data_IF_799839685663
#
_entry.id   IF_799839685663
#
_cell.length_a   1.000
_cell.length_b   1.000
_cell.length_c   1.000
_cell.angle_alpha   90.00
_cell.angle_beta   90.00
_cell.angle_gamma   90.00
#
_symmetry.space_group_name_H-M   'P 1'
#
loop_
_entity.id
_entity.type
_entity.pdbx_description
1 polymer ?
#
# COMPACT_ATOMS: atom_id res chain seq x y z
N UNK A 1 -43.02 -30.89 -40.96
CA UNK A 1 -41.82 -30.12 -41.29
C UNK A 1 -41.17 -29.23 -40.46
N UNK A 2 -40.81 -29.28 -39.30
CA UNK A 2 -40.85 -28.20 -37.96
C UNK A 2 -39.33 -27.27 -37.96
N UNK A 3 -38.68 -26.12 -38.80
CA UNK A 3 -37.84 -25.97 -39.02
C UNK A 3 -37.26 -24.91 -37.30
N UNK A 4 -36.17 -25.39 -36.69
CA UNK A 4 -35.28 -25.04 -35.22
C UNK A 4 -34.97 -23.46 -35.07
N UNK A 5 -35.36 -22.71 -34.93
CA UNK A 5 -34.41 -21.30 -34.94
C UNK A 5 -33.78 -21.70 -33.62
N UNK A 6 -32.34 -21.39 -34.58
CA UNK A 6 -31.18 -21.10 -33.45
C UNK A 6 -31.02 -19.77 -32.89
N UNK A 7 -31.59 -19.41 -32.01
CA UNK A 7 -31.09 -17.90 -31.45
C UNK A 7 -29.76 -17.70 -31.41
N UNK A 8 -29.06 -16.97 -31.49
CA UNK A 8 -27.55 -16.44 -31.85
C UNK A 8 -27.67 -15.59 -30.71
N UNK A 9 -27.26 -16.00 -29.53
CA UNK A 9 -26.49 -15.36 -28.15
C UNK A 9 -25.92 -14.58 -29.10
N UNK A 10 -25.85 -13.13 -29.21
CA UNK A 10 -24.43 -12.20 -29.18
C UNK A 10 -23.82 -12.17 -27.21
N UNK A 11 -22.96 -12.67 -27.75
CA UNK A 11 -21.89 -12.26 -26.46
C UNK A 11 -21.51 -10.72 -26.27
N UNK A 12 -21.67 -10.01 -25.78
CA UNK A 12 -21.21 -8.25 -25.46
C UNK A 12 -19.86 -9.32 -25.52
N UNK A 13 -18.71 -8.67 -26.29
CA UNK A 13 -17.38 -8.37 -25.81
C UNK A 13 -17.34 -7.61 -24.93
N UNK A 14 -16.73 -7.96 -23.74
CA UNK A 14 -16.42 -7.16 -22.45
C UNK A 14 -14.59 -5.85 -23.30
N UNK A 15 -15.10 -4.46 -23.02
CA UNK A 15 -13.78 -3.73 -23.55
C UNK A 15 -13.01 -4.13 -22.87
N UNK A 16 -11.56 -4.36 -23.37
CA UNK A 16 -10.29 -4.19 -22.64
C UNK A 16 -10.12 -2.95 -22.09
N UNK A 17 -10.05 -3.36 -20.98
CA UNK A 17 -9.59 -2.05 -19.72
C UNK A 17 -7.86 -1.60 -20.45
N UNK A 18 -8.11 -0.43 -21.17
CA UNK A 18 -6.79 0.04 -21.50
C UNK A 18 -5.24 -0.39 -20.18
N UNK A 19 -4.37 -1.43 -20.52
CA UNK A 19 -3.32 -1.79 -19.25
C UNK A 19 -2.79 -0.57 -19.35
N UNK A 20 -2.23 -0.22 -18.38
CA UNK A 20 -1.54 1.20 -17.63
C UNK A 20 -0.26 0.21 -17.84
N UNK A 21 1.00 0.73 -18.53
CA UNK A 21 1.95 -0.02 -18.73
C UNK A 21 2.77 0.23 -17.44
N UNK A 22 3.28 -0.84 -16.92
CA UNK A 22 3.94 -0.36 -15.09
C UNK A 22 5.82 -0.12 -16.35
N UNK A 23 6.18 0.51 -15.40
CA UNK A 23 7.95 0.99 -16.05
C UNK A 23 8.68 0.47 -14.66
N UNK A 24 9.52 -0.09 -14.96
CA UNK A 24 10.79 -0.35 -13.78
C UNK A 24 11.82 0.42 -14.03
N UNK A 25 12.55 1.10 -12.95
CA UNK A 25 13.56 2.07 -13.56
C UNK A 25 15.21 1.61 -12.57
N UNK A 26 15.82 1.44 -13.35
CA UNK A 26 17.29 1.15 -12.11
C UNK A 26 17.97 2.36 -11.73
N UNK A 27 18.21 2.71 -10.51
CA UNK A 27 18.68 3.78 -10.07
C UNK A 27 20.54 3.30 -9.73
N UNK A 28 21.21 4.52 -9.97
CA UNK A 28 22.65 4.34 -9.39
C UNK A 28 22.51 5.15 -8.08
N UNK A 29 22.54 4.18 -7.08
CA UNK A 29 22.92 4.78 -5.96
C UNK A 29 24.05 4.49 -4.94
N UNK A 30 24.62 5.51 -4.65
CA UNK A 30 25.99 4.41 -3.78
C UNK A 30 26.08 4.08 -2.26
N UNK A 31 26.62 3.53 -1.86
CA UNK A 31 26.83 2.62 -0.68
C UNK A 31 25.72 3.26 0.63
N UNK A 32 26.07 4.39 1.08
CA UNK A 32 25.35 4.87 2.12
C UNK A 32 23.70 5.44 1.73
N UNK A 33 23.43 5.57 0.20
CA UNK A 33 22.19 5.64 -0.22
C UNK A 33 21.20 4.54 0.09
N UNK A 34 21.78 3.56 -0.74
CA UNK A 34 20.97 2.41 -0.81
C UNK A 34 21.21 1.89 1.08
N UNK A 35 21.68 1.58 2.10
CA UNK A 35 21.66 1.67 3.58
C UNK A 35 20.73 2.44 4.00
N UNK A 36 20.28 3.89 3.35
CA UNK A 36 19.00 4.71 3.93
C UNK A 36 17.70 4.09 3.34
N UNK A 37 18.02 3.71 2.11
CA UNK A 37 16.52 3.31 1.14
C UNK A 37 16.05 2.26 1.76
N UNK A 38 17.07 1.12 2.01
CA UNK A 38 16.92 -0.30 2.94
C UNK A 38 15.99 0.07 4.40
N UNK A 39 17.02 0.80 5.09
CA UNK A 39 16.50 1.36 6.30
C UNK A 39 15.00 1.79 6.91
N UNK A 40 14.87 2.80 5.81
CA UNK A 40 13.40 3.53 4.96
C UNK A 40 12.27 1.63 5.01
N UNK A 41 12.52 0.83 4.03
CA UNK A 41 11.62 0.36 3.66
C UNK A 41 11.76 -0.71 5.39
N UNK A 42 12.55 -1.10 5.68
CA UNK A 42 12.83 -1.85 7.52
C UNK A 42 11.62 -1.12 7.87
N UNK A 43 11.86 -0.02 8.35
CA UNK A 43 10.99 0.84 9.07
C UNK A 43 9.46 0.96 8.76
N UNK A 44 9.59 1.31 7.46
CA UNK A 44 7.91 1.54 6.67
C UNK A 44 7.69 -0.52 7.22
N UNK A 45 8.25 -1.32 6.93
CA UNK A 45 7.54 -2.56 7.27
C UNK A 45 7.55 -2.82 8.93
N UNK A 46 8.24 -2.58 9.46
CA UNK A 46 7.54 -2.37 11.02
C UNK A 46 6.33 -1.53 11.54
N UNK A 47 5.95 -0.28 10.70
CA UNK A 47 4.91 0.52 10.53
C UNK A 47 3.51 -0.35 10.41
N UNK A 48 3.79 -1.42 9.18
CA UNK A 48 3.02 -1.72 8.24
C UNK A 48 2.69 -3.06 9.67
N UNK A 49 2.99 -3.60 10.32
CA UNK A 49 2.74 -5.06 11.60
C UNK A 49 1.64 -4.70 12.01
N UNK A 50 1.71 -3.46 13.42
CA UNK A 50 0.74 -2.97 14.08
C UNK A 50 -0.82 -2.40 13.35
N UNK A 51 -0.55 -1.82 12.37
CA UNK A 51 -1.64 -1.27 11.36
C UNK A 51 -2.21 -2.53 10.92
N UNK A 52 -1.79 -3.81 10.43
CA UNK A 52 -2.71 -4.78 10.02
C UNK A 52 -3.29 -5.03 11.65
N UNK A 53 -3.50 -5.52 11.82
CA UNK A 53 -3.71 -5.78 13.33
C UNK A 53 -5.05 -4.83 14.11
N UNK A 54 -4.54 -3.43 14.13
CA UNK A 54 -5.66 -2.18 14.28
C UNK A 54 -6.70 -2.53 13.01
N UNK A 55 -6.55 -2.33 12.00
CA UNK A 55 -7.19 -2.48 10.75
C UNK A 55 -8.33 -4.16 10.88
N UNK A 56 -7.46 -5.19 11.08
CA UNK A 56 -8.69 -6.22 11.49
C UNK A 56 -9.22 -5.91 12.31
N UNK A 57 -8.48 -5.47 13.70
CA UNK A 57 -9.78 -5.53 14.73
C UNK A 57 -10.80 -4.63 14.50
N UNK A 58 -10.55 -3.19 14.07
CA UNK A 58 -11.68 -2.10 13.54
C UNK A 58 -12.34 -2.75 11.89
N UNK A 59 -12.44 -3.74 11.85
CA UNK A 59 -12.99 -4.17 10.99
C UNK A 59 -14.12 -4.15 10.14
N UNK A 60 -15.33 -4.09 11.40
CA UNK A 60 -16.83 -3.73 10.87
C UNK A 60 -17.13 -2.51 10.93
N UNK A 61 -16.14 -1.44 11.06
CA UNK A 61 -16.23 -0.03 11.12
C UNK A 61 -15.75 0.30 9.95
N UNK A 62 -14.45 -0.35 9.40
CA UNK A 62 -13.88 -0.35 8.50
C UNK A 62 -14.62 -0.71 6.63
N UNK A 63 -15.63 -1.56 7.13
CA UNK A 63 -16.36 -2.15 5.96
C UNK A 63 -17.45 -1.07 5.43
N UNK A 64 -17.91 -0.32 6.40
CA UNK A 64 -19.15 0.45 5.75
C UNK A 64 -18.57 1.76 4.78
N UNK A 65 -17.31 2.31 5.25
CA UNK A 65 -16.65 3.54 4.71
C UNK A 65 -16.16 3.59 3.86
N UNK A 66 -15.76 4.50 2.52
CA UNK A 66 -15.11 5.10 1.60
C UNK A 66 -13.70 4.18 1.68
N UNK A 67 -12.75 4.05 0.72
CA UNK A 67 -11.59 3.73 0.37
C UNK A 67 -10.68 5.28 1.20
N UNK A 68 -11.39 6.69 0.84
CA UNK A 68 -10.55 7.35 1.67
C UNK A 68 -10.99 7.80 3.18
N UNK A 69 -11.97 7.14 3.25
CA UNK A 69 -12.49 7.79 4.40
C UNK A 69 -11.56 6.83 5.69
N UNK A 70 -11.35 5.06 4.83
CA UNK A 70 -10.99 4.49 5.82
C UNK A 70 -9.36 4.48 5.88
N UNK A 71 -8.75 5.45 5.41
CA UNK A 71 -7.32 5.91 5.38
C UNK A 71 -7.40 6.89 6.36
N UNK A 72 -8.39 7.99 6.22
CA UNK A 72 -8.39 9.44 7.22
C UNK A 72 -8.89 8.48 8.29
N UNK A 73 -9.76 7.87 8.52
CA UNK A 73 -10.30 7.32 9.85
C UNK A 73 -8.86 6.51 10.76
N UNK A 74 -8.20 5.87 10.03
CA UNK A 74 -7.34 5.34 10.88
C UNK A 74 -5.98 6.30 11.10
N UNK A 75 -5.87 7.14 10.13
CA UNK A 75 -4.92 8.31 10.23
C UNK A 75 -5.09 9.42 11.70
N UNK A 76 -6.34 8.98 11.84
CA UNK A 76 -6.33 10.07 13.05
C UNK A 76 -5.81 9.22 14.34
N UNK A 77 -5.66 8.39 14.45
CA UNK A 77 -4.55 7.81 15.81
C UNK A 77 -2.95 7.72 15.78
N UNK A 78 -2.71 8.14 14.35
CA UNK A 78 -1.45 8.69 14.24
C UNK A 78 -0.79 10.54 14.61
N UNK A 79 -1.50 11.05 14.14
CA UNK A 79 -1.66 12.50 14.37
C UNK A 79 -2.49 13.20 14.82
N UNK A 80 -2.23 13.90 16.16
CA UNK A 80 -2.88 14.99 16.57
C UNK A 80 -2.85 16.18 15.67
N UNK A 81 -4.07 16.61 15.16
CA UNK A 81 -4.72 17.76 14.49
C UNK A 81 -5.74 18.79 15.51
N UNK A 82 -5.66 20.08 14.69
CA UNK A 82 -6.74 20.89 15.68
C UNK A 82 -7.82 20.29 15.65
N UNK A 83 -8.31 19.27 14.16
CA UNK A 83 -9.51 19.28 14.59
C UNK A 83 -9.54 17.68 14.67
N UNK A 84 -8.86 17.26 15.16
CA UNK A 84 -8.74 15.43 16.01
C UNK A 84 -8.11 15.41 17.69
N UNK A 85 -8.26 16.11 18.31
CA UNK A 85 -7.47 16.55 19.85
C UNK A 85 -7.00 15.26 20.51
N UNK A 86 -8.44 14.04 20.17
CA UNK A 86 -8.36 12.96 21.24
C UNK A 86 -8.76 11.63 20.43
N UNK A 87 -7.28 10.89 20.36
CA UNK A 87 -7.63 9.85 19.05
C UNK A 87 -7.72 8.70 20.20
N UNK A 88 -8.12 7.57 20.39
CA UNK A 88 -8.48 6.47 21.32
C UNK A 88 -7.33 5.68 21.87
N UNK A 89 -7.31 6.02 23.18
CA UNK A 89 -6.22 5.75 23.89
C UNK A 89 -5.33 4.29 23.30
N UNK A 90 -6.48 3.72 22.75
CA UNK A 90 -6.25 1.92 22.98
C UNK A 90 -5.21 1.24 22.07
N UNK A 91 -5.17 2.11 20.70
CA UNK A 91 -4.35 1.85 20.01
C UNK A 91 -3.18 2.42 20.16
N UNK A 92 -3.08 3.45 21.11
CA UNK A 92 -1.59 4.30 21.76
C UNK A 92 -0.51 3.64 21.90
N UNK A 93 -0.63 2.47 23.32
CA UNK A 93 0.11 1.66 23.60
C UNK A 93 0.95 0.66 22.99
N UNK A 94 0.35 0.79 21.76
CA UNK A 94 0.53 -0.15 20.46
C UNK A 94 1.52 0.47 19.55
N UNK A 95 1.30 2.22 19.24
CA UNK A 95 2.15 2.85 18.87
C UNK A 95 3.46 3.47 19.60
N UNK A 96 3.02 3.68 20.57
CA UNK A 96 4.22 3.95 21.55
C UNK A 96 5.63 2.95 21.82
N UNK A 97 4.93 1.78 21.44
CA UNK A 97 5.98 0.65 21.57
C UNK A 97 7.40 1.05 19.63
N UNK A 98 6.87 2.09 19.19
CA UNK A 98 7.52 2.66 18.07
C UNK A 98 7.52 3.74 17.80
N UNK A 99 9.16 4.46 18.62
CA UNK A 99 9.47 5.71 18.50
C UNK A 99 9.74 6.84 17.30
N UNK A 100 9.86 6.00 16.45
CA UNK A 100 9.88 6.60 14.98
C UNK A 100 8.38 7.11 14.27
N UNK A 101 7.47 6.49 15.29
CA UNK A 101 5.94 6.51 14.00
C UNK A 101 5.21 8.13 14.09
N UNK A 102 5.88 8.70 15.15
CA UNK A 102 5.44 10.05 15.36
C UNK A 102 6.14 10.75 13.91
N UNK A 103 6.99 10.39 13.33
CA UNK A 103 8.01 11.00 12.67
C UNK A 103 7.88 10.84 10.99
N UNK A 104 7.36 9.84 10.95
CA UNK A 104 6.52 9.44 9.44
C UNK A 104 5.93 11.02 8.79
N UNK A 105 6.40 10.67 7.63
CA UNK A 105 5.61 11.88 6.75
C UNK A 105 4.26 11.12 6.98
N UNK A 106 3.39 11.80 6.71
CA UNK A 106 1.58 11.51 6.63
C UNK A 106 1.30 10.74 5.51
N UNK A 107 1.83 11.14 3.97
CA UNK A 107 1.78 10.29 2.69
C UNK A 107 2.29 8.76 2.85
N UNK A 108 3.61 8.64 3.60
CA UNK A 108 4.08 7.08 4.16
C UNK A 108 3.17 6.75 5.33
N UNK A 109 2.54 7.01 6.35
CA UNK A 109 0.86 6.78 6.75
C UNK A 109 0.11 6.17 5.92
N UNK A 110 -0.27 7.16 5.30
CA UNK A 110 -1.59 6.92 4.61
C UNK A 110 -1.44 6.03 3.51
N UNK A 111 0.19 5.66 2.88
CA UNK A 111 0.27 4.41 1.92
C UNK A 111 0.26 2.76 3.16
N UNK A 112 1.00 2.88 4.32
CA UNK A 112 0.81 1.93 5.08
C UNK A 112 -0.07 1.31 5.45
N UNK A 113 -1.25 2.90 5.87
CA UNK A 113 -2.64 2.14 6.30
C UNK A 113 -3.07 1.60 4.72
N UNK A 114 -3.41 2.19 3.97
CA UNK A 114 -4.02 1.88 2.61
C UNK A 114 -3.40 0.02 2.49
N UNK A 115 -2.17 -0.07 2.33
CA UNK A 115 -1.51 -1.29 2.26
C UNK A 115 -1.83 -2.22 3.41
N UNK A 116 -2.48 -1.94 4.83
CA UNK A 116 -2.72 -2.54 5.61
C UNK A 116 -4.33 -3.58 5.55
N UNK A 117 -5.04 -1.94 4.96
CA UNK A 117 -6.49 -2.02 4.67
C UNK A 117 -6.52 -3.51 3.60
N UNK A 118 -5.34 -3.42 2.14
CA UNK A 118 -5.28 -4.03 0.85
C UNK A 118 -4.56 -5.81 2.00
N UNK A 119 -4.14 -6.08 2.25
CA UNK A 119 -3.91 -6.86 3.10
C UNK A 119 -5.24 -7.69 4.37
N UNK A 120 -6.00 -6.69 4.90
CA UNK A 120 -7.14 -7.78 5.91
C UNK A 120 -8.10 -7.97 5.20
N UNK A 121 -8.15 -6.75 3.91
CA UNK A 121 -9.52 -7.44 2.86
C UNK A 121 -8.82 -8.53 2.19
N UNK A 122 -8.02 -8.94 1.42
CA UNK A 122 -7.80 -10.01 0.72
C UNK A 122 -7.42 -10.84 1.86
N UNK A 123 -7.29 -11.22 3.16
CA UNK A 123 -7.50 -12.17 4.12
C UNK A 123 -8.90 -12.47 3.92
N UNK A 124 -9.52 -11.37 4.53
CA UNK A 124 -10.93 -11.74 4.80
C UNK A 124 -11.64 -12.52 3.53
N UNK A 125 -11.62 -11.85 2.47
CA UNK A 125 -12.00 -12.41 1.24
C UNK A 125 -11.66 -13.94 1.22
N UNK A 126 -10.62 -14.35 0.73
CA UNK A 126 -10.12 -15.30 0.82
C UNK A 126 -10.80 -16.17 1.89
N UNK A 127 -11.00 -16.11 3.20
CA UNK A 127 -11.03 -17.02 4.43
C UNK A 127 -12.86 -16.97 4.35
N UNK A 128 -13.38 -15.78 4.01
CA UNK A 128 -14.89 -16.42 3.58
C UNK A 128 -15.48 -17.26 2.27
N UNK A 129 -14.16 -17.12 1.29
CA UNK A 129 -14.49 -17.74 0.25
C UNK A 129 -14.15 -19.51 0.17
N UNK A 130 -13.32 -19.68 1.03
CA UNK A 130 -12.66 -20.94 2.16
C UNK A 130 -14.11 -21.56 2.87
N UNK A 131 -14.77 -20.31 3.91
CA UNK A 131 -15.62 -21.03 4.90
C UNK A 131 -16.88 -21.41 3.94
N UNK A 132 -17.03 -20.97 2.48
CA UNK A 132 -18.00 -21.11 1.60
C UNK A 132 -18.48 -22.35 0.54
N UNK A 133 -17.09 -22.85 1.03
CA UNK A 133 -16.55 -24.32 0.72
C UNK A 133 -16.44 -24.57 -1.00
N UNK A 134 -15.47 -22.65 -1.14
CA UNK A 134 -15.18 -22.61 -2.38
C UNK A 134 -13.41 -22.91 -2.24
N UNK A 135 -12.86 -23.91 -2.05
CA UNK A 135 -11.47 -24.85 -2.06
C UNK A 135 -10.59 -25.61 -2.98
N UNK A 136 -9.96 -25.60 -3.08
CA UNK A 136 -8.98 -26.13 -4.18
C UNK A 136 -8.90 -27.80 -3.63
N UNK A 137 -9.27 -27.92 -2.10
CA UNK A 137 -9.05 -29.38 -2.19
C UNK A 137 -9.79 -29.46 -0.16
N UNK A 138 -10.46 -30.32 -0.15
CA UNK A 138 -11.36 -30.48 0.83
C UNK A 138 -10.93 -30.44 2.25
N UNK A 139 -9.39 -30.93 2.42
CA UNK A 139 -7.93 -30.74 3.04
C UNK A 139 -7.51 -29.48 3.40
N UNK A 140 -7.92 -28.86 2.64
CA UNK A 140 -7.05 -27.21 2.01
C UNK A 140 -7.44 -26.26 3.34
N UNK A 141 -6.10 -26.27 4.17
CA UNK A 141 -6.27 -25.56 5.34
C UNK A 141 -6.77 -23.78 4.85
N UNK A 142 -7.26 -23.20 6.16
CA UNK A 142 -7.96 -21.78 5.85
C UNK A 142 -6.47 -21.10 5.86
N UNK A 143 -6.72 -20.20 5.21
CA UNK A 143 -5.75 -18.88 4.86
C UNK A 143 -5.28 -18.57 6.23
N UNK A 144 -4.36 -17.52 6.43
CA UNK A 144 -4.05 -17.06 7.67
C UNK A 144 -3.35 -15.69 7.23
N UNK A 145 -4.00 -14.71 8.06
CA UNK A 145 -3.46 -13.73 8.16
C UNK A 145 -2.06 -13.34 8.49
N UNK A 146 -1.64 -12.54 6.99
CA UNK A 146 -0.07 -12.73 7.22
C UNK A 146 0.07 -11.52 7.42
N UNK A 147 0.95 -10.85 8.45
CA UNK A 147 1.19 -9.54 9.19
C UNK A 147 2.24 -9.15 8.36
N UNK A 148 3.59 -9.47 8.39
CA UNK A 148 5.13 -9.85 7.56
C UNK A 148 4.96 -9.66 6.50
N UNK A 149 4.34 -8.52 5.18
CA UNK A 149 3.53 -8.44 4.02
C UNK A 149 5.58 -7.75 3.47
N UNK A 150 6.07 -8.41 2.03
CA UNK A 150 7.55 -7.60 2.14
C UNK A 150 7.12 -6.33 1.30
N UNK A 151 6.30 -5.20 1.77
CA UNK A 151 6.10 -4.31 0.76
C UNK A 151 6.90 -3.25 1.16
N UNK A 152 6.62 -2.68 -0.23
CA UNK A 152 7.77 -1.39 -0.29
C UNK A 152 6.69 0.20 -0.10
N UNK A 153 7.16 0.84 0.30
CA UNK A 153 6.63 2.08 0.55
C UNK A 153 6.46 2.47 -1.17
N UNK A 154 4.85 3.20 -1.10
CA UNK A 154 4.44 3.97 -2.25
C UNK A 154 4.70 5.62 -1.87
N UNK A 155 5.47 5.98 -3.30
CA UNK A 155 6.12 7.52 -2.51
C UNK A 155 5.37 8.71 -4.03
N UNK A 156 4.43 9.16 -3.47
CA UNK A 156 3.71 10.27 -3.73
C UNK A 156 4.42 11.33 -4.52
N UNK A 157 4.54 11.55 -5.70
CA UNK A 157 5.45 12.47 -6.79
C UNK A 157 5.15 14.09 -5.76
N UNK A 158 6.13 15.01 -5.80
CA UNK A 158 5.86 16.24 -5.64
C UNK A 158 6.35 16.15 -3.86
N UNK A 159 5.92 14.74 -3.17
CA UNK A 159 5.60 14.39 -1.62
C UNK A 159 7.17 13.56 -1.16
N UNK A 160 7.35 12.70 -1.71
CA UNK A 160 8.21 11.84 -1.37
C UNK A 160 9.25 11.31 -2.43
N UNK A 161 8.51 11.73 -3.65
CA UNK A 161 9.62 11.28 -5.12
C UNK A 161 9.72 12.79 -5.62
N UNK A 162 10.45 13.36 -6.14
CA UNK A 162 10.52 14.42 -7.49
C UNK A 162 11.55 13.84 -8.12
N UNK A 163 10.54 14.38 -9.51
CA UNK A 163 11.78 13.95 -11.19
C UNK A 163 12.30 14.72 -11.61
N UNK A 164 13.33 14.74 -11.58
CA UNK A 164 14.63 16.09 -12.39
C UNK A 164 13.98 15.77 -13.84
N UNK A 165 14.50 16.89 -14.63
CA UNK A 165 14.45 17.10 -16.10
C UNK A 165 14.31 15.64 -16.60
N UNK A 166 13.38 15.46 -17.54
CA UNK A 166 13.65 14.55 -18.55
C UNK A 166 13.48 12.89 -17.77
N UNK A 167 12.87 12.94 -16.52
CA UNK A 167 13.12 11.89 -15.80
C UNK A 167 14.27 11.30 -15.78
N UNK A 168 15.76 11.97 -15.64
CA UNK A 168 17.13 11.69 -15.87
C UNK A 168 17.32 11.12 -14.40
N UNK A 169 17.21 12.28 -13.65
CA UNK A 169 16.98 12.06 -12.22
C UNK A 169 15.71 12.03 -11.20
N UNK A 170 16.11 11.66 -9.77
CA UNK A 170 15.35 11.14 -9.02
C UNK A 170 15.63 11.49 -7.46
N UNK A 171 15.25 12.67 -6.92
CA UNK A 171 15.24 12.60 -5.33
C UNK A 171 13.97 11.89 -4.72
N UNK A 172 14.52 11.20 -3.70
CA UNK A 172 13.77 10.01 -2.86
C UNK A 172 13.72 10.59 -1.40
N UNK A 173 12.42 10.79 -0.59
CA UNK A 173 12.38 11.53 0.48
C UNK A 173 12.49 9.94 1.90
N UNK A 174 13.88 10.30 2.24
CA UNK A 174 14.50 8.67 3.16
C UNK A 174 14.45 9.05 4.81
N UNK A 175 14.44 8.45 5.10
CA UNK A 175 14.20 7.72 6.64
C UNK A 175 15.74 8.20 7.45
N UNK A 176 16.34 9.62 7.67
CA UNK A 176 17.54 8.72 8.41
C UNK A 176 17.61 9.22 10.00
N UNK A 177 17.83 8.22 11.10
CA UNK A 177 17.78 8.13 12.29
C UNK A 177 16.26 7.87 12.90
N UNK A 178 15.99 9.39 12.88
CA UNK A 178 14.61 9.64 13.01
C UNK A 178 13.79 10.98 12.29
N UNK A 179 14.05 11.45 11.53
CA UNK A 179 13.69 12.13 10.83
C UNK A 179 13.70 12.42 8.86
N UNK A 180 12.74 12.53 8.56
CA UNK A 180 12.82 12.00 7.26
C UNK A 180 13.53 13.25 6.18
N UNK A 181 14.30 12.88 5.98
CA UNK A 181 15.23 13.71 4.76
C UNK A 181 15.13 13.97 3.44
N UNK A 182 15.00 14.51 2.43
CA UNK A 182 15.31 14.48 0.84
C UNK A 182 16.76 14.00 0.51
N UNK A 183 16.44 12.99 0.00
CA UNK A 183 17.92 12.35 -0.82
C UNK A 183 18.72 13.10 -1.62
N UNK A 184 19.90 12.77 -2.02
CA UNK A 184 20.29 13.98 -3.43
C UNK A 184 19.77 13.05 -4.60
N UNK A 185 19.78 13.73 -6.17
CA UNK A 185 19.40 13.28 -7.00
C UNK A 185 20.32 12.14 -7.65
N UNK A 186 19.62 11.36 -7.27
CA UNK A 186 19.98 9.62 -7.50
C UNK A 186 19.42 9.49 -9.27
N UNK A 187 21.05 9.15 -10.34
CA UNK A 187 20.93 8.88 -11.21
C UNK A 187 19.77 7.93 -12.15
N UNK A 188 18.97 8.10 -12.58
CA UNK A 188 18.03 6.61 -13.53
C UNK A 188 18.81 6.32 -14.71
N UNK A 189 19.44 4.93 -14.67
CA UNK A 189 20.43 4.54 -15.47
C UNK A 189 19.83 3.61 -16.56
N UNK A 190 18.45 3.02 -16.50
CA UNK A 190 17.97 2.03 -17.36
C UNK A 190 16.42 2.83 -17.46
N UNK A 191 16.12 3.30 -18.06
CA UNK A 191 14.88 3.68 -18.84
C UNK A 191 14.13 3.38 -19.82
N UNK A 192 12.52 2.66 -20.49
CA UNK A 192 12.02 2.85 -21.46
C UNK A 192 11.70 4.25 -21.71
N UNK A 193 11.76 5.22 -22.68
CA UNK A 193 11.16 6.28 -22.66
C UNK A 193 9.42 6.15 -23.11
N UNK A 194 8.83 5.68 -22.37
CA UNK A 194 7.12 5.06 -22.81
C UNK A 194 6.57 6.64 -22.16
N UNK A 195 6.61 7.17 -20.88
CA UNK A 195 6.53 8.46 -20.67
C UNK A 195 6.37 9.77 -20.98
N UNK A 196 7.24 9.81 -22.38
CA UNK A 196 7.99 11.02 -23.20
C UNK A 196 6.66 11.11 -24.62
N UNK A 197 5.83 10.32 -24.32
CA UNK A 197 4.34 10.61 -25.34
C UNK A 197 3.42 11.28 -25.11
#
# INVERSE_FOLDING_TARGET
MMAKFKAKRKTKKKKRTEMIPTDVWVLKVTSCEKKLLLLTVREYRKFLKPLVFIVNAEGKLIGILTEKEKVNWIEKYFHVTSNNPNYKYYYQKVLDKYPSFPKFPSYLIRAAIADAIGIVSSFKTRYLSWQSGNRFRRTYKPHRLTVMCQNYPDLYKGKQILYGDNYQNVALKVLSRKDCIWGHNIVVKNRKNRHLG
#
